data_IF_622269486034
#
_entry.id   IF_622269486034
#
_cell.length_a   1.000
_cell.length_b   1.000
_cell.length_c   1.000
_cell.angle_alpha   90.00
_cell.angle_beta   90.00
_cell.angle_gamma   90.00
#
_symmetry.space_group_name_H-M   'P 1'
#
loop_
_entity.id
_entity.type
_entity.pdbx_description
1 polymer ?
#
# COMPACT_ATOMS: atom_id res chain seq x y z
N UNK A 1 7.87 24.30 -14.67
CA UNK A 1 8.83 23.50 -15.01
C UNK A 1 7.67 22.11 -16.21
N UNK A 2 7.89 21.24 -17.22
CA UNK A 2 6.97 21.15 -17.84
C UNK A 2 6.55 19.75 -17.20
N UNK A 3 5.54 19.31 -16.60
CA UNK A 3 4.64 18.43 -16.33
C UNK A 3 5.72 16.76 -16.87
N UNK A 4 5.77 15.63 -16.37
CA UNK A 4 5.84 14.61 -16.99
C UNK A 4 5.24 14.23 -18.10
N UNK A 5 6.31 13.45 -18.95
CA UNK A 5 5.92 12.95 -20.43
C UNK A 5 4.46 12.37 -20.01
N UNK A 6 3.40 12.43 -20.79
CA UNK A 6 2.22 11.57 -20.66
C UNK A 6 2.47 9.82 -20.64
N UNK A 7 3.38 9.82 -21.39
CA UNK A 7 3.75 7.97 -21.99
C UNK A 7 4.50 7.63 -20.47
N UNK A 8 5.44 8.15 -19.62
CA UNK A 8 5.46 7.60 -18.56
C UNK A 8 4.91 7.71 -17.48
N UNK A 9 3.85 8.81 -17.33
CA UNK A 9 2.95 8.53 -16.66
C UNK A 9 1.90 7.42 -16.48
N UNK A 10 1.32 7.36 -17.91
CA UNK A 10 0.25 6.03 -18.10
C UNK A 10 1.31 4.26 -17.65
N UNK A 11 3.23 4.71 -18.16
CA UNK A 11 3.30 3.34 -17.84
C UNK A 11 3.54 3.34 -16.57
N UNK A 12 3.85 4.00 -15.34
CA UNK A 12 3.64 3.93 -14.18
C UNK A 12 2.30 3.32 -13.63
N UNK A 13 1.02 4.13 -14.00
CA UNK A 13 0.11 3.99 -13.82
C UNK A 13 -0.49 2.13 -14.52
N UNK A 14 -0.36 2.17 -15.66
CA UNK A 14 -0.27 0.41 -15.97
C UNK A 14 0.33 -0.59 -15.01
N UNK A 15 1.49 -0.17 -14.86
CA UNK A 15 3.05 -1.15 -13.96
C UNK A 15 1.78 -1.13 -12.73
N UNK A 16 1.87 -0.12 -11.61
CA UNK A 16 0.55 -0.71 -10.69
C UNK A 16 -0.88 -1.13 -10.77
N UNK A 17 -1.50 -1.13 -11.95
CA UNK A 17 -2.41 -1.90 -11.85
C UNK A 17 -2.42 -3.73 -12.08
N UNK A 18 -1.81 -3.54 -13.45
CA UNK A 18 -1.23 -5.29 -13.69
C UNK A 18 -0.57 -5.80 -12.74
N UNK A 19 0.28 -5.01 -12.38
CA UNK A 19 1.52 -5.66 -11.39
C UNK A 19 0.99 -5.96 -9.68
N UNK A 20 0.38 -5.37 -9.01
CA UNK A 20 -0.54 -5.18 -7.93
C UNK A 20 -2.15 -5.90 -8.54
N UNK A 21 -2.49 -5.81 -9.11
CA UNK A 21 -3.75 -6.32 -9.49
C UNK A 21 -3.48 -8.14 -9.87
N UNK A 22 -1.99 -8.79 -10.27
CA UNK A 22 -1.84 -9.76 -10.26
C UNK A 22 -0.74 -10.61 -9.35
N UNK A 23 -0.89 -9.61 -8.26
CA UNK A 23 0.17 -9.95 -6.61
C UNK A 23 -0.76 -11.25 -6.15
N UNK A 24 -2.14 -11.16 -6.31
CA UNK A 24 -3.19 -11.89 -5.62
C UNK A 24 -2.77 -13.30 -5.99
N UNK A 25 -3.10 -13.27 -7.76
CA UNK A 25 -2.61 -14.99 -8.16
C UNK A 25 -1.41 -15.44 -7.96
N UNK A 26 -0.21 -14.51 -7.53
CA UNK A 26 1.33 -15.00 -7.68
C UNK A 26 1.34 -15.35 -6.55
N UNK A 27 0.52 -14.74 -5.41
CA UNK A 27 0.69 -15.25 -3.80
C UNK A 27 0.14 -16.60 -3.97
N UNK A 28 -1.30 -16.57 -4.20
CA UNK A 28 -1.75 -17.95 -3.98
C UNK A 28 -1.16 -19.43 -5.07
N UNK A 29 -0.17 -18.78 -6.00
CA UNK A 29 0.68 -20.15 -6.28
C UNK A 29 2.11 -20.35 -5.57
N UNK A 30 2.58 -18.44 -4.88
CA UNK A 30 3.62 -18.83 -3.72
C UNK A 30 3.48 -19.89 -3.18
N UNK A 31 2.20 -19.93 -1.91
CA UNK A 31 1.79 -20.21 -0.99
C UNK A 31 1.69 -21.93 -1.48
N UNK A 32 1.10 -22.39 -2.57
CA UNK A 32 1.03 -23.64 -2.85
C UNK A 32 2.30 -25.00 -1.95
N UNK A 33 3.59 -24.24 -2.19
CA UNK A 33 4.59 -25.03 -1.73
C UNK A 33 5.68 -24.38 -0.73
N UNK A 34 5.41 -23.07 -0.76
CA UNK A 34 6.34 -21.96 -0.10
C UNK A 34 6.03 -21.79 1.67
N UNK A 35 6.26 -21.71 2.54
CA UNK A 35 5.50 -20.73 3.95
C UNK A 35 5.12 -19.92 3.69
N UNK A 36 4.20 -19.38 4.18
CA UNK A 36 3.49 -18.39 3.74
C UNK A 36 4.02 -17.16 4.43
N UNK A 37 4.90 -16.66 6.11
CA UNK A 37 4.95 -15.88 6.61
C UNK A 37 6.67 -15.93 5.68
N UNK A 38 7.69 -16.85 5.80
CA UNK A 38 8.76 -17.03 5.45
C UNK A 38 8.66 -16.79 4.17
N UNK A 39 7.78 -17.13 3.21
CA UNK A 39 7.89 -16.63 1.16
C UNK A 39 7.63 -15.03 1.78
N UNK A 40 6.52 -14.66 2.30
CA UNK A 40 6.49 -13.03 2.43
C UNK A 40 7.41 -11.86 2.92
N UNK A 41 7.90 -12.66 3.67
CA UNK A 41 9.00 -11.97 4.87
C UNK A 41 10.50 -11.95 3.70
N UNK A 42 10.56 -12.99 3.08
CA UNK A 42 12.50 -13.23 2.88
C UNK A 42 11.85 -12.58 1.35
N UNK A 43 10.96 -12.36 0.56
CA UNK A 43 10.92 -11.28 -0.71
C UNK A 43 10.83 -9.80 0.20
N UNK A 44 10.09 -9.40 0.92
CA UNK A 44 10.11 -7.98 1.43
C UNK A 44 11.49 -7.46 1.40
N UNK A 45 12.09 -8.68 2.69
CA UNK A 45 14.11 -8.45 2.51
C UNK A 45 14.46 -8.10 1.46
N UNK A 46 14.27 -9.17 0.36
CA UNK A 46 15.32 -8.79 -1.01
C UNK A 46 14.71 -7.74 -1.74
N UNK A 47 13.97 -7.69 -1.66
CA UNK A 47 13.31 -6.43 -2.32
C UNK A 47 13.72 -4.87 -1.63
N UNK A 48 13.60 -4.81 -0.57
CA UNK A 48 13.91 -3.75 0.62
C UNK A 48 15.74 -3.67 0.35
N UNK A 49 16.50 -5.21 0.32
CA UNK A 49 18.04 -5.02 0.41
C UNK A 49 18.42 -4.56 -1.20
N UNK A 50 17.42 -4.76 -2.10
CA UNK A 50 17.63 -4.66 -3.86
C UNK A 50 17.30 -2.97 -3.72
N UNK A 51 16.55 -2.62 -3.31
CA UNK A 51 16.14 -1.05 -3.47
C UNK A 51 17.48 -0.39 -2.25
N UNK A 52 17.85 -1.07 -1.45
CA UNK A 52 18.60 -0.27 -0.84
C UNK A 52 20.03 0.15 -1.08
N UNK A 53 20.80 -1.28 -2.14
CA UNK A 53 21.73 -1.03 -3.00
C UNK A 53 21.71 0.03 -4.03
N UNK A 54 20.31 -0.11 -4.87
CA UNK A 54 20.15 0.81 -5.73
C UNK A 54 20.57 2.18 -5.55
N UNK A 55 20.07 2.91 -4.12
CA UNK A 55 19.89 3.73 -3.85
C UNK A 55 21.28 4.71 -2.97
N UNK A 56 22.37 3.14 -2.85
CA UNK A 56 23.43 3.39 -2.32
C UNK A 56 24.16 3.78 -3.40
N UNK A 57 24.02 2.76 -4.76
CA UNK A 57 25.17 3.00 -6.05
C UNK A 57 24.79 4.34 -6.88
N UNK A 58 23.66 5.07 -6.59
CA UNK A 58 23.14 6.42 -7.00
C UNK A 58 23.51 7.39 -5.61
N UNK A 59 24.34 7.15 -4.95
CA UNK A 59 25.03 8.08 -3.86
C UNK A 59 23.75 8.63 -3.06
N UNK A 60 22.58 8.13 -2.61
CA UNK A 60 21.49 8.55 -2.21
C UNK A 60 21.87 7.85 -0.41
N UNK A 61 21.76 8.79 0.46
CA UNK A 61 22.07 8.80 2.03
C UNK A 61 20.69 7.65 2.83
N UNK A 62 21.37 6.68 3.00
CA UNK A 62 20.02 5.57 4.14
C UNK A 62 19.90 6.42 5.03
N UNK A 63 20.81 7.16 5.80
CA UNK A 63 20.77 7.83 7.01
C UNK A 63 19.63 8.12 7.53
N UNK A 64 19.03 7.45 8.33
CA UNK A 64 17.54 8.45 9.22
C UNK A 64 17.43 8.63 10.53
N UNK A 65 17.11 9.57 11.48
CA UNK A 65 16.94 9.37 12.79
C UNK A 65 16.23 8.43 13.26
N UNK A 66 16.57 7.99 14.44
CA UNK A 66 15.56 6.69 15.26
C UNK A 66 13.92 6.61 15.11
N UNK A 67 13.62 8.20 15.39
CA UNK A 67 12.02 8.19 14.99
C UNK A 67 11.77 7.87 13.65
N UNK A 68 12.16 8.28 12.29
CA UNK A 68 11.77 8.11 11.38
C UNK A 68 12.31 6.58 11.10
N UNK A 69 13.10 5.84 11.79
CA UNK A 69 13.38 4.28 11.03
C UNK A 69 11.99 3.60 11.77
N UNK A 70 11.50 4.08 13.21
CA UNK A 70 10.41 3.45 14.01
C UNK A 70 9.11 3.22 13.40
N UNK A 71 9.34 4.85 12.69
CA UNK A 71 7.69 5.13 12.01
C UNK A 71 7.77 4.47 10.78
N UNK A 72 8.99 4.06 10.03
CA UNK A 72 8.56 3.38 8.65
C UNK A 72 8.84 2.00 8.88
N UNK A 73 9.30 1.53 10.40
CA UNK A 73 9.37 -0.06 10.58
C UNK A 73 7.80 -0.20 10.92
N UNK A 74 7.38 0.34 12.17
CA UNK A 74 5.73 0.46 12.45
C UNK A 74 4.81 0.50 11.28
N UNK A 75 4.89 1.37 9.81
CA UNK A 75 4.56 1.51 8.89
C UNK A 75 4.36 0.05 8.21
N UNK A 76 5.44 -0.18 8.02
CA UNK A 76 6.15 -1.44 6.84
C UNK A 76 5.28 -2.57 7.72
N UNK A 77 5.24 -2.49 9.40
CA UNK A 77 4.62 -3.91 9.94
C UNK A 77 3.29 -3.38 9.41
N UNK A 78 2.35 -2.31 9.46
CA UNK A 78 0.93 -2.45 9.48
C UNK A 78 0.89 -2.70 7.46
N UNK A 79 1.18 -2.17 7.00
CA UNK A 79 0.97 -2.32 5.77
C UNK A 79 1.46 -3.54 4.65
N UNK A 80 2.42 -3.92 5.30
CA UNK A 80 3.46 -4.88 4.59
C UNK A 80 3.68 -6.20 5.06
N UNK A 81 3.70 -6.27 6.53
CA UNK A 81 3.80 -7.15 7.65
C UNK A 81 2.29 -8.32 7.87
N UNK A 82 1.18 -6.82 8.39
CA UNK A 82 -0.20 -7.26 8.87
C UNK A 82 -0.94 -7.47 7.58
N UNK A 83 -0.66 -6.27 6.75
CA UNK A 83 -1.47 -6.38 5.50
C UNK A 83 -1.22 -7.04 4.73
N UNK A 84 -0.06 -7.56 3.38
CA UNK A 84 0.26 -8.30 3.05
C UNK A 84 0.34 -9.76 3.23
N UNK A 85 0.96 -9.73 4.41
CA UNK A 85 1.94 -10.99 5.30
C UNK A 85 0.20 -11.60 5.64
N UNK A 86 -0.63 -10.87 6.05
CA UNK A 86 -2.22 -11.30 6.36
C UNK A 86 -2.70 -11.64 5.15
N UNK A 87 -3.00 -11.34 4.16
CA UNK A 87 -3.17 -11.68 2.82
C UNK A 87 -2.51 -12.68 2.56
N UNK A 88 -1.56 -12.73 2.81
CA UNK A 88 -0.71 -14.13 2.15
C UNK A 88 -1.07 -15.40 2.95
N UNK A 89 -1.37 -15.13 4.37
CA UNK A 89 -1.65 -16.23 5.04
C UNK A 89 -3.11 -16.61 4.80
N UNK A 90 -4.20 -15.68 4.23
CA UNK A 90 -5.19 -15.97 3.87
C UNK A 90 -5.56 -16.44 2.62
N UNK A 91 -4.48 -16.65 1.89
CA UNK A 91 -4.60 -17.17 0.50
C UNK A 91 -4.09 -18.52 0.80
N UNK A 92 -3.74 -19.49 1.77
CA UNK A 92 -3.52 -20.36 2.04
C UNK A 92 -5.28 -21.43 2.32
N UNK A 93 -5.49 -20.47 2.31
CA UNK A 93 -7.73 -21.01 2.39
C UNK A 93 -8.82 -20.42 1.75
N UNK A 94 -8.39 -19.55 1.03
CA UNK A 94 -9.26 -18.70 0.40
C UNK A 94 -8.63 -18.70 -1.15
N UNK A 95 -9.88 -18.10 -1.95
CA UNK A 95 -9.16 -17.81 -3.34
C UNK A 95 -8.60 -16.34 -3.49
N UNK A 96 -7.98 -16.15 -4.42
CA UNK A 96 -7.25 -15.00 -4.73
C UNK A 96 -7.79 -14.00 -5.15
N UNK A 97 -9.24 -14.03 -5.83
CA UNK A 97 -10.42 -13.17 -5.85
C UNK A 97 -11.31 -13.07 -5.22
N UNK A 98 -11.49 -13.72 -4.12
CA UNK A 98 -11.75 -13.02 -2.66
C UNK A 98 -10.84 -12.03 -2.17
N UNK A 99 -9.62 -12.99 -1.89
CA UNK A 99 -8.66 -11.73 -1.32
C UNK A 99 -8.82 -10.37 -1.47
N UNK A 100 -8.35 -10.41 -3.07
CA UNK A 100 -8.29 -8.99 -3.64
C UNK A 100 -9.62 -8.20 -3.92
N UNK A 101 -11.14 -8.81 -3.73
CA UNK A 101 -12.00 -8.17 -3.41
C UNK A 101 -12.28 -7.88 -1.90
N UNK A 102 -11.64 -8.70 -1.16
CA UNK A 102 -11.97 -7.71 0.47
C UNK A 102 -10.64 -6.84 0.34
N UNK A 103 -9.35 -6.79 -0.27
CA UNK A 103 -8.73 -5.60 0.10
C UNK A 103 -8.97 -4.35 -1.13
N UNK A 104 -9.62 -4.76 -1.69
CA UNK A 104 -10.19 -3.54 -2.89
C UNK A 104 -11.64 -2.55 -1.85
N UNK A 105 -12.05 -2.88 -0.93
CA UNK A 105 -12.65 -2.21 0.48
C UNK A 105 -11.61 -1.15 1.13
N UNK A 106 -10.41 -1.41 1.10
CA UNK A 106 -9.39 -0.59 1.95
C UNK A 106 -9.95 1.01 1.73
N UNK A 107 -10.43 1.55 0.33
CA UNK A 107 -10.10 2.70 0.37
C UNK A 107 -11.55 3.46 1.80
N UNK A 108 -12.49 2.78 1.16
CA UNK A 108 -14.10 2.40 1.93
C UNK A 108 -13.86 2.56 3.53
N UNK A 109 -12.78 1.71 4.02
CA UNK A 109 -12.32 1.76 5.51
C UNK A 109 -11.26 2.68 5.85
N UNK A 110 -10.36 3.06 5.05
CA UNK A 110 -9.64 4.75 5.35
C UNK A 110 -11.06 6.17 5.25
N UNK A 111 -11.91 5.90 4.39
CA UNK A 111 -12.87 7.29 4.75
C UNK A 111 -13.69 6.76 5.70
N UNK A 112 -14.47 5.72 6.24
CA UNK A 112 -14.70 5.50 7.13
C UNK A 112 -14.19 5.47 8.80
N UNK A 113 -12.88 5.69 8.96
CA UNK A 113 -11.85 5.99 9.55
C UNK A 113 -11.74 7.62 9.48
N UNK A 114 -11.30 8.08 8.76
CA UNK A 114 -11.99 10.18 8.27
C UNK A 114 -13.28 10.37 8.82
N UNK A 115 -14.42 9.61 8.61
CA UNK A 115 -15.26 9.86 9.40
C UNK A 115 -15.66 10.00 10.59
N UNK A 116 -15.00 8.75 10.97
CA UNK A 116 -14.88 8.42 12.79
C UNK A 116 -14.33 9.72 13.37
N UNK A 117 -13.08 10.24 12.73
CA UNK A 117 -12.03 11.28 13.26
C UNK A 117 -12.90 12.43 13.00
N UNK A 118 -14.31 12.20 12.86
CA UNK A 118 -14.74 13.73 12.23
C UNK A 118 -13.98 14.84 11.37
N UNK A 119 -13.66 14.08 10.43
CA UNK A 119 -13.06 14.90 9.36
C UNK A 119 -14.29 15.07 8.21
N UNK A 120 -14.02 16.32 7.57
CA UNK A 120 -14.86 16.66 6.28
C UNK A 120 -15.29 15.91 4.99
N UNK A 121 -15.92 15.03 5.08
CA UNK A 121 -16.28 13.84 4.10
C UNK A 121 -17.79 14.39 3.46
N UNK A 122 -17.73 14.61 2.29
CA UNK A 122 -18.68 14.52 1.56
C UNK A 122 -20.05 13.62 1.68
N UNK A 123 -21.17 13.97 1.71
CA UNK A 123 -21.88 13.21 2.02
C UNK A 123 -22.55 11.56 0.80
N UNK A 124 -22.53 11.77 -0.09
CA UNK A 124 -22.07 11.06 -1.31
C UNK A 124 -20.86 9.83 -0.96
N UNK A 125 -19.89 10.38 -0.69
CA UNK A 125 -17.98 9.18 -0.51
C UNK A 125 -19.05 9.17 1.16
N UNK A 126 -19.25 9.21 1.98
CA UNK A 126 -19.93 8.25 3.00
C UNK A 126 -20.66 7.01 2.70
N UNK A 127 -21.74 7.80 1.98
CA UNK A 127 -22.87 6.89 1.71
C UNK A 127 -22.08 5.72 0.41
N UNK A 128 -21.02 5.96 -0.07
CA UNK A 128 -20.59 4.78 -0.76
C UNK A 128 -19.97 3.69 0.16
N UNK A 129 -19.65 4.09 1.10
CA UNK A 129 -19.07 3.27 2.10
C UNK A 129 -19.97 2.50 2.68
N UNK A 130 -21.24 2.81 3.17
CA UNK A 130 -22.14 1.64 3.10
C UNK A 130 -22.52 0.69 2.38
N UNK A 131 -22.57 1.28 0.93
CA UNK A 131 -22.72 0.25 -0.42
C UNK A 131 -21.70 -0.60 -0.28
N UNK A 132 -20.20 -0.05 -0.86
CA UNK A 132 -19.21 -1.09 -0.42
C UNK A 132 -19.41 -1.71 0.87
N UNK A 133 -19.32 -1.90 1.90
CA UNK A 133 -19.57 -2.88 2.82
C UNK A 133 -20.67 -3.74 3.03
N UNK A 134 -22.00 -3.32 2.31
CA UNK A 134 -22.99 -4.74 1.87
C UNK A 134 -22.40 -5.58 0.77
N UNK A 135 -21.69 -4.97 -0.05
CA UNK A 135 -20.57 -5.90 -1.40
C UNK A 135 -19.60 -6.74 -0.83
N UNK A 136 -18.81 -6.03 0.80
CA UNK A 136 -17.99 -6.88 1.11
C UNK A 136 -19.23 -7.77 2.04
N UNK A 137 -20.17 -7.82 2.65
CA UNK A 137 -21.13 -8.69 3.21
C UNK A 137 -21.46 -9.96 2.39
N UNK A 138 -21.59 -9.49 1.06
CA UNK A 138 -22.16 -10.38 0.16
C UNK A 138 -20.65 -11.27 -0.14
N UNK A 139 -19.94 -10.92 -0.05
CA UNK A 139 -18.19 -11.24 -0.16
C UNK A 139 -18.32 -12.54 0.53
N UNK A 140 -18.02 -12.38 2.17
CA UNK A 140 -17.58 -13.03 3.18
C UNK A 140 -19.11 -13.80 3.97
N UNK A 141 -20.09 -13.49 3.10
CA UNK A 141 -21.27 -14.03 4.52
C UNK A 141 -21.25 -15.77 3.20
N UNK A 142 -21.50 -16.70 4.07
CA UNK A 142 -21.89 -17.81 3.44
C UNK A 142 -22.59 -17.87 1.98
N UNK A 143 -22.37 -17.77 0.94
CA UNK A 143 -23.06 -18.27 -0.58
C UNK A 143 -22.52 -19.76 -0.35
N UNK A 144 -23.49 -20.45 -0.46
CA UNK A 144 -24.10 -22.03 -0.79
C UNK A 144 -23.16 -22.99 -0.87
N UNK A 145 -21.81 -23.00 -0.96
CA UNK A 145 -21.35 -23.50 -1.76
C UNK A 145 -20.09 -24.17 -0.11
N UNK A 146 -19.98 -24.02 1.13
CA UNK A 146 -19.32 -24.43 1.81
C UNK A 146 -18.16 -24.45 2.02
N UNK A 147 -17.59 -23.95 0.83
CA UNK A 147 -15.70 -24.49 0.75
C UNK A 147 -15.16 -23.00 0.98
N UNK A 148 -15.50 -22.14 1.59
CA UNK A 148 -14.94 -20.74 2.30
C UNK A 148 -14.70 -20.79 3.63
N UNK A 149 -13.28 -20.86 3.79
CA UNK A 149 -12.65 -20.64 5.37
C UNK A 149 -13.06 -19.50 6.20
N UNK A 150 -13.80 -19.71 7.20
CA UNK A 150 -13.94 -18.47 7.91
C UNK A 150 -12.86 -17.53 8.51
N UNK A 151 -11.94 -18.52 8.89
CA UNK A 151 -10.68 -17.91 9.36
C UNK A 151 -9.78 -17.42 8.33
N UNK A 152 -10.12 -18.14 7.26
CA UNK A 152 -9.08 -17.34 5.74
C UNK A 152 -9.88 -15.79 5.59
N UNK A 153 -11.17 -15.67 5.63
CA UNK A 153 -12.01 -14.46 5.37
C UNK A 153 -11.63 -13.42 6.62
N UNK A 154 -11.58 -14.15 7.83
CA UNK A 154 -11.36 -12.90 9.37
C UNK A 154 -9.58 -12.69 8.82
N UNK A 155 -9.06 -13.60 8.38
CA UNK A 155 -7.27 -12.74 7.98
C UNK A 155 -7.14 -11.88 6.93
N UNK A 156 -7.75 -12.00 6.18
CA UNK A 156 -7.92 -11.05 5.36
C UNK A 156 -8.67 -9.83 5.33
N UNK A 157 -9.61 -10.06 5.78
CA UNK A 157 -10.22 -8.72 6.35
C UNK A 157 -9.78 -8.19 7.70
N UNK A 158 -9.12 -8.82 8.53
CA UNK A 158 -8.13 -8.56 9.65
C UNK A 158 -6.75 -7.47 8.49
N UNK A 159 -5.97 -8.17 7.48
CA UNK A 159 -5.42 -7.49 6.84
C UNK A 159 -5.66 -6.54 6.22
N UNK A 160 -7.08 -6.13 5.95
CA UNK A 160 -7.26 -5.05 5.29
C UNK A 160 -7.35 -4.21 6.13
N UNK A 161 -7.93 -4.08 7.19
CA UNK A 161 -7.83 -3.29 8.35
C UNK A 161 -6.89 -2.61 9.11
N UNK A 162 -5.51 -3.53 8.68
CA UNK A 162 -4.36 -3.40 9.39
C UNK A 162 -3.61 -2.28 8.17
N UNK A 163 -4.16 -2.50 6.94
CA UNK A 163 -3.62 -1.69 5.78
C UNK A 163 -4.01 -0.26 5.78
N UNK A 164 -5.86 -0.50 5.96
CA UNK A 164 -6.15 1.08 6.68
C UNK A 164 -5.78 1.59 7.48
N UNK A 165 -5.56 1.12 8.59
CA UNK A 165 -5.07 2.05 9.53
C UNK A 165 -3.94 2.56 9.48
N UNK A 166 -2.77 1.30 8.90
CA UNK A 166 -1.50 1.70 8.02
C UNK A 166 -1.47 3.07 7.68
N UNK A 167 -2.32 3.05 6.10
CA UNK A 167 -2.24 4.53 5.30
C UNK A 167 -2.92 5.67 6.11
N UNK A 168 -4.57 5.50 7.27
CA UNK A 168 -4.55 6.45 7.52
C UNK A 168 -3.77 7.41 8.95
N UNK A 169 -3.00 6.57 9.43
CA UNK A 169 -1.99 6.69 10.34
C UNK A 169 -0.90 7.76 9.54
N UNK A 170 -0.21 6.76 8.65
CA UNK A 170 0.98 6.71 7.96
C UNK A 170 1.08 8.49 7.59
N UNK A 171 0.51 9.31 7.53
CA UNK A 171 1.00 10.80 7.17
C UNK A 171 1.01 11.66 8.43
N UNK A 172 0.73 10.92 9.53
CA UNK A 172 0.76 11.37 10.88
C UNK A 172 1.95 11.27 11.33
N UNK A 173 3.07 10.16 10.92
CA UNK A 173 4.30 9.86 11.60
C UNK A 173 5.64 10.56 10.96
N UNK A 174 6.26 10.88 11.63
CA UNK A 174 7.64 11.27 10.97
C UNK A 174 8.53 9.89 10.01
N UNK A 175 7.90 10.17 8.98
CA UNK A 175 8.80 9.74 7.59
C UNK A 175 9.69 10.21 7.25
N UNK A 176 11.18 9.63 6.24
CA UNK A 176 11.93 10.19 5.26
C UNK A 176 11.65 10.85 4.29
N UNK A 177 11.95 12.28 4.11
CA UNK A 177 11.82 13.25 3.51
C UNK A 177 11.47 12.06 1.98
N UNK A 178 12.83 11.47 1.60
CA UNK A 178 13.13 10.46 0.51
C UNK A 178 11.60 9.61 0.76
N UNK A 179 10.81 9.48 -0.34
CA UNK A 179 9.94 7.95 -0.29
C UNK A 179 10.10 6.82 -0.24
N UNK A 180 11.68 6.91 -1.38
CA UNK A 180 12.06 5.50 -1.94
C UNK A 180 12.91 5.02 -0.14
N UNK A 181 12.97 5.89 0.29
CA UNK A 181 14.20 5.42 1.59
C UNK A 181 13.12 5.49 2.29
N UNK A 182 11.93 5.84 2.59
CA UNK A 182 11.00 5.45 3.61
C UNK A 182 10.66 3.72 3.16
N UNK A 183 10.48 3.75 2.09
CA UNK A 183 10.17 2.53 1.52
C UNK A 183 10.42 1.28 1.78
N UNK A 184 12.09 1.42 1.52
CA UNK A 184 13.05 0.57 1.70
C UNK A 184 13.24 0.27 3.39
N UNK A 185 12.95 1.01 4.48
CA UNK A 185 12.93 0.82 6.06
C UNK A 185 11.78 -0.28 5.95
N UNK A 186 10.90 0.35 5.17
CA UNK A 186 9.00 0.09 5.68
C UNK A 186 9.20 -1.79 4.97
N UNK A 187 9.77 -2.23 3.97
CA UNK A 187 10.11 -3.32 3.44
C UNK A 187 11.20 -4.16 3.99
N UNK A 188 12.03 -3.67 4.83
CA UNK A 188 13.00 -4.17 5.59
C UNK A 188 12.61 -4.61 6.92
N UNK A 189 11.85 -3.44 7.75
CA UNK A 189 11.06 -3.67 9.03
C UNK A 189 9.60 -4.60 8.97
N UNK A 190 9.32 -4.63 7.83
CA UNK A 190 7.97 -5.34 7.58
C UNK A 190 8.51 -7.14 7.36
N UNK A 191 10.00 -6.86 6.33
CA UNK A 191 10.40 -8.67 6.45
C UNK A 191 11.11 -9.34 7.50
N UNK A 192 11.44 -8.46 8.21
CA UNK A 192 12.10 -8.83 9.00
C UNK A 192 10.85 -9.35 10.38
N UNK A 193 9.86 -8.37 10.67
CA UNK A 193 8.60 -8.88 11.43
C UNK A 193 8.15 -10.35 10.76
N UNK A 194 7.95 -10.46 9.55
CA UNK A 194 7.01 -11.80 9.06
C UNK A 194 8.13 -12.90 9.22
N UNK A 195 9.31 -12.79 9.32
CA UNK A 195 10.69 -14.00 9.39
C UNK A 195 10.45 -14.50 10.85
N UNK A 196 10.45 -12.91 11.57
CA UNK A 196 10.08 -13.77 12.95
C UNK A 196 8.65 -14.40 13.48
N UNK A 197 7.84 -13.75 12.88
CA UNK A 197 6.70 -14.62 13.18
C UNK A 197 6.65 -16.41 12.58
N UNK A 198 7.08 -16.33 11.14
CA UNK A 198 7.24 -17.31 10.54
C UNK A 198 7.89 -18.12 11.57
N UNK A 199 9.15 -17.66 11.98
CA UNK A 199 9.92 -18.66 13.22
C UNK A 199 9.17 -19.27 14.32
N UNK A 200 8.26 -17.97 14.62
CA UNK A 200 7.68 -18.25 16.13
C UNK A 200 6.38 -19.17 15.83
N UNK A 201 5.94 -19.29 14.45
CA UNK A 201 4.79 -20.03 13.71
C UNK A 201 5.52 -21.32 13.54
N UNK A 202 6.67 -21.80 13.99
CA UNK A 202 7.34 -22.82 13.43
C UNK A 202 7.52 -22.97 11.70
N UNK A 203 7.48 -22.16 10.96
CA UNK A 203 7.49 -22.58 9.43
C UNK A 203 8.66 -23.36 9.34
N UNK A 204 9.53 -22.65 9.97
CA UNK A 204 11.24 -22.94 10.06
C UNK A 204 11.70 -24.98 9.60
N UNK A 205 10.58 -25.67 10.82
CA UNK A 205 10.52 -26.69 10.76
C UNK A 205 9.64 -27.30 9.47
N UNK A 206 9.20 -26.53 8.68
CA UNK A 206 8.15 -26.95 7.70
C UNK A 206 9.05 -26.31 6.07
N UNK A 207 10.15 -25.87 6.71
CA UNK A 207 10.76 -25.57 5.38
C UNK A 207 11.67 -27.07 4.66
N UNK A 208 11.07 -27.76 3.56
CA UNK A 208 11.73 -28.50 2.48
C UNK A 208 12.03 -27.85 1.35
N UNK A 209 13.38 -27.57 1.38
CA UNK A 209 13.83 -26.94 -0.45
C UNK A 209 13.21 -27.76 -1.20
N UNK A 210 13.75 -28.89 -1.30
CA UNK A 210 13.47 -29.92 -2.07
C UNK A 210 12.26 -29.94 -2.71
N UNK A 211 11.28 -29.78 -1.57
CA UNK A 211 9.62 -29.82 -2.09
C UNK A 211 9.05 -28.45 -2.76
N UNK A 212 10.41 -27.53 -2.49
CA UNK A 212 9.51 -26.54 -3.30
C UNK A 212 9.67 -26.45 -4.85
N UNK A 213 8.29 -26.10 -5.40
CA UNK A 213 8.31 -26.41 -6.85
C UNK A 213 8.74 -25.26 -7.32
N UNK A 214 8.75 -25.28 -9.11
CA UNK A 214 9.29 -24.35 -9.45
C UNK A 214 8.33 -22.90 -9.73
N UNK A 215 7.20 -23.08 -10.12
CA UNK A 215 5.91 -22.29 -10.20
C UNK A 215 6.04 -21.61 -8.93
N UNK A 216 6.24 -21.80 -7.70
CA UNK A 216 6.20 -21.09 -6.64
C UNK A 216 7.11 -20.43 -6.42
N UNK A 217 8.58 -20.89 -6.57
CA UNK A 217 9.86 -19.98 -6.57
C UNK A 217 9.76 -18.69 -8.02
N UNK A 218 8.98 -19.48 -8.93
CA UNK A 218 9.12 -18.27 -10.11
C UNK A 218 8.05 -17.34 -9.50
N UNK A 219 7.19 -17.28 -8.75
CA UNK A 219 6.08 -17.16 -8.36
C UNK A 219 6.50 -15.68 -7.33
N UNK A 220 7.11 -16.53 -6.18
CA UNK A 220 7.77 -15.57 -4.80
C UNK A 220 9.50 -14.73 -5.85
N UNK A 221 9.80 -14.94 -6.44
CA UNK A 221 10.63 -14.03 -7.26
C UNK A 221 9.80 -13.24 -8.43
N UNK A 222 8.76 -13.03 -8.66
CA UNK A 222 7.96 -12.64 -9.37
C UNK A 222 7.36 -10.95 -8.31
N UNK A 223 7.36 -11.87 -7.41
CA UNK A 223 6.29 -10.81 -6.07
C UNK A 223 7.01 -9.89 -5.52
N UNK A 224 8.66 -10.58 -5.43
CA UNK A 224 10.02 -9.76 -4.65
C UNK A 224 10.23 -8.89 -5.78
N UNK A 225 10.89 -8.88 -7.48
CA UNK A 225 11.21 -8.01 -8.34
C UNK A 225 10.18 -7.30 -9.07
N UNK A 226 9.01 -7.71 -9.48
CA UNK A 226 7.49 -6.90 -10.07
C UNK A 226 6.77 -5.90 -8.59
N UNK A 227 6.37 -7.23 -7.90
CA UNK A 227 5.03 -7.04 -6.69
C UNK A 227 5.90 -5.63 -5.77
N UNK A 228 6.90 -6.17 -5.55
CA UNK A 228 7.67 -5.12 -4.35
C UNK A 228 8.39 -4.38 -5.11
N UNK A 229 9.76 -4.84 -5.53
CA UNK A 229 10.52 -4.00 -5.93
C UNK A 229 9.92 -2.64 -6.73
N UNK A 230 9.77 -2.89 -8.09
CA UNK A 230 9.16 -2.41 -9.71
C UNK A 230 8.04 -1.58 -9.14
N UNK A 231 6.82 -2.33 -8.69
CA UNK A 231 5.54 -1.41 -8.15
C UNK A 231 5.53 -0.25 -7.30
N UNK A 232 6.33 -0.61 -6.43
CA UNK A 232 6.36 0.20 -5.22
C UNK A 232 7.09 1.59 -5.53
N UNK A 233 8.66 1.50 -6.53
CA UNK A 233 9.08 2.40 -7.25
C UNK A 233 8.32 2.97 -8.01
N UNK A 234 7.37 2.41 -9.01
CA UNK A 234 6.61 3.11 -9.87
C UNK A 234 5.35 3.79 -9.09
N UNK A 235 4.75 3.16 -8.12
CA UNK A 235 4.02 3.74 -6.83
C UNK A 235 4.33 5.04 -6.24
N UNK A 236 6.07 5.25 -5.61
CA UNK A 236 6.31 6.36 -5.41
C UNK A 236 6.80 7.53 -6.16
N UNK A 237 6.94 6.94 -7.58
CA UNK A 237 7.39 7.88 -8.62
C UNK A 237 5.74 8.91 -8.67
N UNK A 238 4.70 8.15 -8.82
CA UNK A 238 3.58 8.40 -9.47
C UNK A 238 2.92 9.37 -8.33
N UNK A 239 3.15 8.84 -7.08
CA UNK A 239 2.76 9.69 -5.63
C UNK A 239 3.42 11.56 -5.66
N UNK A 240 4.48 11.36 -6.51
CA UNK A 240 4.86 12.98 -6.69
C UNK A 240 5.16 13.41 -7.49
N UNK A 241 4.42 12.65 -9.08
CA UNK A 241 4.09 13.19 -10.50
C UNK A 241 3.09 13.10 -10.98
N UNK A 242 1.70 12.64 -10.21
CA UNK A 242 0.89 12.70 -10.45
C UNK A 242 -0.22 12.93 -9.52
N UNK A 243 -1.54 13.88 -10.04
CA UNK A 243 -2.58 13.87 -8.62
C UNK A 243 -3.10 12.94 -8.32
N UNK A 244 -3.41 13.07 -6.84
CA UNK A 244 -3.40 11.54 -5.92
C UNK A 244 -4.59 10.91 -6.25
N UNK A 245 -5.46 11.64 -7.14
CA UNK A 245 -6.74 11.01 -7.37
C UNK A 245 -6.83 9.68 -8.55
N UNK A 246 -6.12 10.18 -9.58
CA UNK A 246 -5.10 9.26 -10.68
C UNK A 246 -4.57 8.23 -10.18
N UNK A 247 -3.84 7.82 -9.08
CA UNK A 247 -2.84 7.34 -8.35
C UNK A 247 -3.95 6.38 -7.81
N UNK A 248 -4.86 6.68 -6.68
CA UNK A 248 -5.53 5.49 -6.28
C UNK A 248 -6.87 5.06 -7.16
N UNK A 249 -6.59 5.11 -8.42
CA UNK A 249 -7.69 4.07 -9.32
C UNK A 249 -6.97 2.93 -9.03
N UNK A 250 -5.76 2.54 -8.70
CA UNK A 250 -5.50 1.34 -8.99
C UNK A 250 -6.05 0.48 -7.93
N UNK A 251 -7.14 1.24 -6.94
CA UNK A 251 -7.32 0.34 -5.51
C UNK A 251 -8.90 -0.54 -6.27
N UNK A 252 -9.58 -0.09 -7.46
CA UNK A 252 -10.39 -0.47 -7.98
C UNK A 252 -10.62 -1.27 -9.75
N UNK A 253 -8.92 -1.26 -9.82
CA UNK A 253 -8.43 -2.37 -11.07
C UNK A 253 -8.48 -3.23 -10.79
N UNK A 254 -6.68 -3.50 -9.35
CA UNK A 254 -6.70 -4.41 -8.86
C UNK A 254 -7.52 -5.89 -8.49
N UNK A 255 -8.80 -5.42 -8.37
CA UNK A 255 -9.66 -6.56 -7.84
C UNK A 255 -10.22 -7.37 -8.99
N UNK A 256 -10.58 -6.21 -10.49
CA UNK A 256 -10.99 -6.55 -11.36
C UNK A 256 -9.75 -7.70 -12.25
N UNK A 257 -8.40 -7.36 -11.86
CA UNK A 257 -7.28 -8.07 -12.89
C UNK A 257 -7.45 -9.30 -11.97
N UNK A 258 -7.04 -9.15 -10.29
CA UNK A 258 -6.98 -10.47 -10.16
C UNK A 258 -8.72 -11.44 -10.01
N UNK A 259 -9.44 -10.81 -10.17
CA UNK A 259 -10.35 -12.10 -10.47
C UNK A 259 -10.71 -12.87 -11.70
N UNK A 260 -10.19 -11.66 -12.25
CA UNK A 260 -9.97 -12.28 -14.23
C UNK A 260 -8.72 -13.28 -14.05
N UNK A 261 -7.65 -13.17 -13.62
CA UNK A 261 -6.43 -14.52 -13.42
C UNK A 261 -7.06 -15.57 -12.88
N UNK A 262 -7.46 -14.91 -11.54
CA UNK A 262 -7.49 -16.06 -10.88
C UNK A 262 -9.10 -16.92 -11.46
N UNK A 263 -9.79 -16.67 -12.44
CA UNK A 263 -10.69 -17.29 -13.17
C UNK A 263 -10.26 -18.05 -14.37
N UNK A 264 -9.42 -17.16 -14.84
CA UNK A 264 -8.70 -17.73 -16.30
C UNK A 264 -7.46 -18.67 -16.07
N UNK A 265 -6.92 -18.32 -14.86
CA UNK A 265 -5.36 -19.41 -14.65
C UNK A 265 -5.42 -20.58 -13.81
N UNK A 266 -6.33 -20.58 -12.11
CA UNK A 266 -6.57 -21.18 -11.30
C UNK A 266 -7.99 -21.53 -11.27
N UNK A 267 -8.88 -21.98 -12.29
CA UNK A 267 -10.03 -22.23 -12.25
C UNK A 267 -11.44 -21.67 -10.97
N UNK A 268 -10.98 -20.35 -10.40
CA UNK A 268 -11.48 -20.45 -9.40
C UNK A 268 -12.87 -19.39 -9.87
N UNK A 269 -14.39 -20.45 -8.90
CA UNK A 269 -15.66 -20.55 -9.32
C UNK A 269 -15.82 -19.02 -8.50
N UNK A 270 -16.84 -18.09 -9.87
CA UNK A 270 -17.26 -17.09 -8.86
C UNK A 270 -18.75 -17.21 -8.97
N UNK A 271 -19.38 -17.25 -7.79
CA UNK A 271 -20.67 -17.27 -7.09
C UNK A 271 -21.59 -15.55 -7.73
N UNK A 272 -22.48 -16.19 -7.96
CA UNK A 272 -23.59 -14.89 -8.26
C UNK A 272 -23.44 -13.63 -7.22
N UNK A 273 -23.50 -14.10 -6.07
CA UNK A 273 -23.08 -13.05 -4.80
C UNK A 273 -21.65 -12.73 -4.67
N UNK A 274 -20.71 -13.67 -5.16
CA UNK A 274 -19.55 -12.61 -5.08
C UNK A 274 -19.02 -12.07 -6.19
N UNK A 275 -20.35 -12.20 -7.78
CA UNK A 275 -20.01 -10.82 -8.84
C UNK A 275 -20.31 -9.89 -7.98
N UNK A 276 -21.61 -9.81 -7.94
CA UNK A 276 -22.52 -8.95 -7.25
C UNK A 276 -22.09 -8.01 -6.28
N UNK A 277 -21.60 -8.95 -4.92
CA UNK A 277 -20.32 -8.01 -4.28
C UNK A 277 -19.24 -7.33 -4.62
N UNK A 278 -18.59 -7.94 -5.76
CA UNK A 278 -17.14 -7.15 -6.88
C UNK A 278 -18.18 -6.19 -7.33
N UNK A 279 -19.23 -6.07 -7.93
CA UNK A 279 -19.40 -5.27 -8.67
C UNK A 279 -19.66 -3.85 -7.67
N UNK A 280 -20.97 -4.28 -6.32
CA UNK A 280 -20.96 -3.25 -5.18
C UNK A 280 -19.60 -2.58 -5.13
N UNK A 281 -18.69 -3.12 -4.59
CA UNK A 281 -17.32 -2.68 -3.79
C UNK A 281 -16.40 -1.80 -4.73
N UNK A 282 -16.17 -2.39 -6.08
CA UNK A 282 -15.99 -1.88 -7.01
C UNK A 282 -16.86 -0.16 -7.32
N UNK A 283 -18.00 -0.73 -7.98
CA UNK A 283 -18.76 0.80 -8.42
C UNK A 283 -18.51 1.53 -6.57
N UNK A 284 -18.81 1.18 -5.46
CA UNK A 284 -18.52 1.90 -4.39
C UNK A 284 -17.02 2.78 -4.45
N UNK A 285 -16.48 2.19 -4.62
CA UNK A 285 -14.36 2.59 -4.54
C UNK A 285 -14.33 3.89 -5.51
N UNK A 286 -15.19 3.64 -7.02
CA UNK A 286 -15.09 4.35 -8.24
C UNK A 286 -15.35 5.25 -7.64
N UNK A 287 -17.08 5.36 -6.92
CA UNK A 287 -17.79 6.71 -6.73
C UNK A 287 -17.11 7.51 -5.69
N UNK A 288 -16.35 6.80 -4.50
CA UNK A 288 -15.63 7.57 -3.55
C UNK A 288 -14.58 8.27 -3.81
N UNK A 289 -13.45 7.47 -4.80
CA UNK A 289 -12.05 7.87 -5.29
C UNK A 289 -12.75 9.22 -6.37
N UNK A 290 -13.78 8.99 -7.06
CA UNK A 290 -14.25 10.63 -8.34
C UNK A 290 -14.90 11.77 -7.38
N UNK A 291 -15.44 11.80 -6.04
CA UNK A 291 -16.31 12.50 -5.49
C UNK A 291 -15.04 13.29 -4.20
N UNK A 292 -14.00 12.22 -3.94
CA UNK A 292 -12.64 12.92 -3.29
C UNK A 292 -11.78 13.73 -4.08
N UNK A 293 -11.57 12.98 -5.50
CA UNK A 293 -10.63 13.80 -6.42
C UNK A 293 -11.05 15.12 -7.09
N UNK A 294 -12.51 15.20 -6.83
CA UNK A 294 -13.08 16.56 -7.32
C UNK A 294 -12.77 17.44 -6.53
N UNK A 295 -12.67 17.50 -4.97
CA UNK A 295 -11.92 18.60 -4.45
C UNK A 295 -11.02 19.37 -4.73
N UNK A 296 -10.72 20.46 -4.95
CA UNK A 296 -9.17 20.63 -4.79
C UNK A 296 -8.42 20.39 -3.32
N UNK A 297 -7.47 19.92 -3.57
CA UNK A 297 -6.31 19.97 -2.08
C UNK A 297 -6.10 21.42 -1.95
N UNK A 298 -6.76 21.80 -0.75
CA UNK A 298 -6.02 23.02 -0.21
C UNK A 298 -4.37 22.39 -0.06
N UNK A 299 -3.94 23.47 -1.05
CA UNK A 299 -2.58 23.87 -0.97
C UNK A 299 -2.33 23.11 0.65
N UNK A 300 -1.27 22.10 1.00
CA UNK A 300 -0.89 22.12 2.10
C UNK A 300 0.29 23.22 1.99
N UNK A 301 0.01 24.76 3.66
CA UNK A 301 0.53 25.54 3.75
C UNK A 301 1.55 24.79 4.63
N UNK A 302 2.76 24.78 4.20
CA UNK A 302 4.12 24.03 4.94
C UNK A 302 3.80 25.25 5.84
N UNK A 303 3.98 25.11 7.25
CA UNK A 303 3.74 26.16 8.34
C UNK A 303 5.35 26.52 7.74
N UNK A 304 5.35 28.40 7.73
CA UNK A 304 6.29 28.86 6.80
C UNK A 304 7.90 28.84 8.37
N UNK A 305 8.74 28.70 7.49
CA UNK A 305 9.99 28.53 8.44
C UNK A 305 10.37 29.28 9.05
N UNK A 306 10.28 29.41 10.24
CA UNK A 306 10.79 30.51 11.04
C UNK A 306 11.88 31.57 10.67
N UNK A 307 12.51 31.33 9.66
CA UNK A 307 13.56 31.95 8.55
C UNK A 307 12.98 33.28 7.70
N UNK A 308 12.04 33.45 7.13
CA UNK A 308 11.58 34.47 6.94
C UNK A 308 11.12 35.56 7.53
N UNK A 309 11.44 35.69 8.64
CA UNK A 309 10.68 36.85 9.25
C UNK A 309 11.87 38.01 10.63
N UNK A 310 13.35 37.57 9.00
CA UNK A 310 14.18 38.26 9.76
C UNK A 310 15.16 39.07 8.94
N UNK A 311 14.22 38.71 7.28
CA UNK A 311 15.23 39.82 6.50
C UNK A 311 14.04 41.19 5.87
N UNK A 312 13.86 41.32 7.30
CA UNK A 312 12.74 42.71 6.14
C UNK A 312 12.88 43.70 7.50
N UNK A 313 14.11 43.61 8.19
CA UNK A 313 14.34 45.00 8.84
C UNK A 313 15.22 46.01 8.24
N UNK A 314 14.91 47.30 8.24
CA UNK A 314 15.64 47.76 7.44
C UNK A 314 16.86 48.43 8.24
N UNK A 315 18.01 48.30 7.66
CA UNK A 315 19.16 48.57 8.19
C UNK A 315 19.20 50.16 7.98
N UNK A 316 18.84 50.58 9.13
CA UNK A 316 19.34 52.39 9.58
C UNK A 316 20.75 52.76 10.00
N UNK A 317 20.98 53.28 8.65
CA UNK A 317 22.27 53.96 8.61
C UNK A 317 22.44 55.11 9.74
N UNK A 318 23.28 54.63 10.31
CA UNK A 318 23.93 55.69 11.42
C UNK A 318 24.39 57.41 10.45
N UNK A 319 23.82 58.20 10.71
CA UNK A 319 24.59 59.78 10.22
C UNK A 319 25.64 60.23 11.16
N UNK A 320 26.58 60.30 10.49
CA UNK A 320 27.62 60.91 11.15
C UNK A 320 27.71 62.10 12.40
N UNK A 321 27.90 61.86 13.59
CA UNK A 321 28.61 63.05 14.42
C UNK A 321 29.17 64.22 14.06
N UNK A 322 28.72 65.66 13.92
CA UNK A 322 29.61 66.98 13.82
C UNK A 322 30.12 66.65 14.88
N UNK A 323 31.42 67.15 15.08
CA UNK A 323 32.07 67.77 16.17
C UNK A 323 31.87 69.13 15.94
N UNK A 324 31.67 69.61 17.23
CA UNK A 324 31.68 70.80 17.60
C UNK A 324 32.64 71.26 18.50
N UNK A 325 34.01 71.84 18.79
CA UNK A 325 34.37 72.36 19.76
C UNK A 325 34.14 73.73 19.94
N UNK A 326 33.62 74.02 21.44
CA UNK A 326 34.57 74.98 22.43
C UNK A 326 34.45 74.80 24.14
#
# INVERSE_FOLDING_TARGET
MAGPARWKLLTALWTIYLVWGSTYFAIKISVRTLPAFFSAGTRFLLAGALLALILAVTGRSMRISRRELLSSALLGISLLGLGVGGVTLAETRIDSSTAAMIAGTVPLQVIALRTLARERVALATRLSVFVGLAGLALVVLPGGDGSRSAVGLALAVGASISWSLGSFFGHRLPLPRDGFVATTWEMLGAGAFLVVLGVAGGELGTIDPAGFSLESVAAWLYLAVFGSLIAFTAYAWLLRNAPISKVVTHQYVNPLVAIILGAALLDEQLSLATGLGAALIIGSVFVAVRKEGAKPSAPDVLPASPQSIREDAPFERDAPRRSAAR
#
